data_IF_638009096977
#
_entry.id   IF_638009096977
#
_cell.length_a   1.000
_cell.length_b   1.000
_cell.length_c   1.000
_cell.angle_alpha   90.00
_cell.angle_beta   90.00
_cell.angle_gamma   90.00
#
_symmetry.space_group_name_H-M   'P 1'
#
loop_
_entity.id
_entity.type
_entity.pdbx_description
1 polymer ?
#
# COMPACT_ATOMS: atom_id res chain seq x y z
N UNK A 1 25.69 -8.57 -1.49
CA UNK A 1 24.81 -7.70 -0.18
C UNK A 1 23.98 -6.88 -0.83
N UNK A 2 24.17 -5.89 -2.37
CA UNK A 2 22.94 -5.53 -2.56
C UNK A 2 21.79 -5.76 -2.68
N UNK A 3 21.79 -7.08 -3.71
CA UNK A 3 20.44 -8.05 -3.33
C UNK A 3 19.34 -8.50 -2.19
N UNK A 4 20.42 -8.73 -1.25
CA UNK A 4 19.37 -9.25 0.24
C UNK A 4 19.47 -7.67 0.47
N UNK A 5 20.01 -6.75 0.64
CA UNK A 5 19.39 -5.04 1.01
C UNK A 5 17.81 -5.09 0.50
N UNK A 6 18.07 -5.02 -1.15
CA UNK A 6 16.80 -4.35 -1.85
C UNK A 6 15.92 -5.57 -1.27
N UNK A 7 15.97 -6.74 -1.05
CA UNK A 7 15.11 -8.17 -1.00
C UNK A 7 14.45 -7.59 0.39
N UNK A 8 15.24 -7.25 1.78
CA UNK A 8 14.65 -7.17 2.60
C UNK A 8 13.91 -5.54 3.09
N UNK A 9 14.24 -4.43 1.80
CA UNK A 9 13.89 -3.26 1.40
C UNK A 9 12.42 -4.02 1.12
N UNK A 10 11.83 -4.16 -0.06
CA UNK A 10 10.90 -4.22 -0.52
C UNK A 10 10.53 -5.63 0.62
N UNK A 11 10.59 -6.20 1.10
CA UNK A 11 10.15 -7.54 1.83
C UNK A 11 9.39 -6.82 2.68
N UNK A 12 10.16 -5.58 3.68
CA UNK A 12 9.17 -5.24 4.56
C UNK A 12 7.99 -4.25 4.11
N UNK A 13 8.62 -3.12 2.82
CA UNK A 13 7.62 -2.42 2.45
C UNK A 13 6.36 -3.18 2.04
N UNK A 14 6.20 -4.11 1.22
CA UNK A 14 5.19 -4.67 0.87
C UNK A 14 4.68 -5.76 2.33
N UNK A 15 4.78 -6.00 3.18
CA UNK A 15 4.00 -6.26 4.57
C UNK A 15 3.34 -5.06 4.92
N UNK A 16 4.28 -3.89 4.98
CA UNK A 16 4.00 -2.70 5.66
C UNK A 16 2.57 -2.39 4.60
N UNK A 17 2.26 -2.44 3.20
CA UNK A 17 1.56 -2.09 2.09
C UNK A 17 0.30 -2.78 2.54
N UNK A 18 0.55 -3.96 2.42
CA UNK A 18 -0.30 -5.42 2.48
C UNK A 18 -1.33 -5.41 4.20
N UNK A 19 -0.81 -4.75 5.07
CA UNK A 19 -1.47 -4.69 6.45
C UNK A 19 -2.23 -3.17 6.26
N UNK A 20 -1.80 -2.54 5.73
CA UNK A 20 -2.23 -1.07 5.85
C UNK A 20 -3.52 -0.93 4.59
N UNK A 21 -3.22 -1.72 3.24
CA UNK A 21 -4.54 -1.69 1.85
C UNK A 21 -5.62 -2.73 2.68
N UNK A 22 -4.84 -4.01 3.45
CA UNK A 22 -6.42 -4.69 4.14
C UNK A 22 -7.14 -4.24 5.06
N UNK A 23 -6.20 -3.28 5.91
CA UNK A 23 -7.39 -1.98 7.31
C UNK A 23 -8.27 -1.20 5.98
N UNK A 24 -7.41 -0.42 5.13
CA UNK A 24 -8.25 0.38 4.31
C UNK A 24 -9.60 -0.25 3.64
N UNK A 25 -9.72 -1.11 2.70
CA UNK A 25 -10.56 -1.98 2.20
C UNK A 25 -11.48 -2.63 3.37
N UNK A 26 -10.95 -3.14 4.14
CA UNK A 26 -12.32 -3.87 5.17
C UNK A 26 -12.82 -2.69 5.75
N UNK A 27 -12.53 -2.03 6.40
CA UNK A 27 -13.07 -0.85 6.10
C UNK A 27 -14.09 -0.07 5.79
N UNK A 28 -13.57 0.00 4.54
CA UNK A 28 -14.12 0.65 2.55
C UNK A 28 -15.64 -0.77 3.05
N UNK A 29 -14.90 -1.73 2.91
CA UNK A 29 -16.29 -2.91 1.97
C UNK A 29 -17.38 -3.10 3.86
N UNK A 30 -17.01 -2.74 4.86
CA UNK A 30 -17.67 -2.28 6.12
C UNK A 30 -18.88 -1.09 6.01
N UNK A 31 -18.01 -0.33 5.94
CA UNK A 31 -18.92 0.90 5.40
C UNK A 31 -19.88 0.75 4.37
N UNK A 32 -19.34 0.46 3.44
CA UNK A 32 -20.34 0.20 2.03
C UNK A 32 -21.52 -0.66 2.63
N UNK A 33 -21.34 -2.09 3.03
CA UNK A 33 -22.60 -2.54 3.27
C UNK A 33 -23.72 -2.09 4.90
N UNK A 34 -23.04 -1.45 5.49
CA UNK A 34 -23.75 -0.38 6.52
C UNK A 34 -24.23 1.08 5.98
N UNK A 35 -24.12 1.56 4.60
CA UNK A 35 -24.75 2.56 3.75
C UNK A 35 -24.21 2.66 2.66
N UNK A 36 -25.24 1.50 1.64
CA UNK A 36 -24.90 1.35 0.14
C UNK A 36 -24.86 2.62 -0.68
N UNK A 37 -25.41 3.79 -0.19
CA UNK A 37 -25.48 4.93 -1.30
C UNK A 37 -24.25 5.98 -0.77
N UNK A 38 -23.54 5.93 -0.01
CA UNK A 38 -21.93 5.75 0.39
C UNK A 38 -20.80 5.68 -0.30
N UNK A 39 -20.82 4.65 -1.09
CA UNK A 39 -19.90 4.50 -1.76
C UNK A 39 -19.10 4.85 -2.60
N UNK A 40 -19.57 5.84 -3.23
CA UNK A 40 -18.73 6.63 -4.87
C UNK A 40 -17.50 7.03 -3.26
N UNK A 41 -18.34 8.00 -2.22
CA UNK A 41 -17.13 9.06 -1.58
C UNK A 41 -16.56 7.86 -0.83
N UNK A 42 -16.97 6.73 -0.26
CA UNK A 42 -15.97 5.59 0.46
C UNK A 42 -14.84 5.26 -0.44
N UNK A 43 -15.39 5.23 -1.59
CA UNK A 43 -14.05 4.36 -2.94
C UNK A 43 -13.30 5.73 -3.12
N UNK A 44 -13.32 6.87 -3.40
CA UNK A 44 -12.78 8.12 -3.54
C UNK A 44 -11.84 8.26 -1.75
N UNK A 45 -12.38 8.10 -0.42
CA UNK A 45 -11.34 8.03 0.27
C UNK A 45 -10.30 6.42 0.28
N UNK A 46 -11.15 5.55 0.55
CA UNK A 46 -10.37 4.33 0.21
C UNK A 46 -8.97 4.62 -0.98
N UNK A 47 -9.53 4.64 -2.14
CA UNK A 47 -8.58 5.22 -2.78
C UNK A 47 -7.31 6.03 -2.68
N UNK A 48 -7.76 7.36 -2.16
CA UNK A 48 -6.71 8.06 -1.03
C UNK A 48 -6.07 8.21 -0.38
N UNK A 49 -6.62 6.74 0.67
CA UNK A 49 -6.06 5.85 1.52
C UNK A 49 -4.82 5.56 1.16
N UNK A 50 -5.43 3.89 0.13
CA UNK A 50 -4.42 3.16 -0.58
C UNK A 50 -3.01 3.84 -1.20
N UNK A 51 -3.71 4.84 -1.79
CA UNK A 51 -2.14 6.05 -2.57
C UNK A 51 -1.39 6.17 -1.64
N UNK A 52 -1.59 6.75 -0.64
CA UNK A 52 -1.01 6.93 0.63
C UNK A 52 -0.12 5.96 1.05
N UNK A 53 -0.74 5.13 0.97
CA UNK A 53 0.22 3.43 1.89
C UNK A 53 0.80 3.12 0.55
N UNK A 54 0.80 3.32 -0.79
CA UNK A 54 1.52 2.83 -2.09
C UNK A 54 3.17 3.43 -1.88
N UNK A 55 2.98 5.09 -1.14
CA UNK A 55 4.38 6.14 -1.32
C UNK A 55 5.41 5.36 -1.06
N UNK A 56 4.97 4.81 0.19
CA UNK A 56 6.61 4.11 0.51
C UNK A 56 7.18 2.20 -0.14
N UNK A 57 6.12 2.23 -0.34
CA UNK A 57 6.60 0.92 -1.16
C UNK A 57 7.30 1.20 -2.54
N UNK A 58 6.31 2.31 -3.04
CA UNK A 58 7.10 2.69 -4.63
C UNK A 58 8.37 3.25 -4.33
N UNK A 59 9.07 4.33 -3.39
CA UNK A 59 10.10 4.98 -2.80
C UNK A 59 11.20 3.20 -2.31
N UNK A 60 10.54 2.43 -1.46
CA UNK A 60 11.57 1.22 -1.43
C UNK A 60 11.65 0.30 -2.97
N UNK A 61 10.96 -0.04 -3.58
CA UNK A 61 10.98 -0.27 -5.04
C UNK A 61 12.57 0.11 -6.26
N UNK A 62 12.56 1.90 -5.57
CA UNK A 62 13.02 2.83 -6.58
C UNK A 62 14.84 2.49 -5.59
N UNK A 63 14.64 2.75 -4.36
CA UNK A 63 15.76 2.24 -4.02
C UNK A 63 16.76 1.10 -4.17
N UNK A 64 15.46 -0.08 -3.92
CA UNK A 64 16.41 -1.60 -4.26
C UNK A 64 16.67 -1.00 -5.77
N UNK A 65 16.25 -0.49 -6.51
CA UNK A 65 17.09 -0.67 -8.07
C UNK A 65 18.20 0.34 -7.73
N UNK A 66 18.26 1.39 -7.75
CA UNK A 66 19.51 1.86 -6.81
C UNK A 66 20.68 0.99 -6.15
N UNK A 67 20.38 0.52 -5.30
CA UNK A 67 21.30 -0.61 -4.89
C UNK A 67 21.46 -1.78 -5.71
N UNK A 68 20.64 -1.82 -6.15
CA UNK A 68 21.34 -3.49 -7.34
C UNK A 68 22.18 -2.42 -8.43
N UNK A 69 22.57 -1.48 -8.93
CA UNK A 69 22.89 -0.90 -9.94
C UNK A 69 22.18 -0.83 -11.30
N UNK A 70 20.84 -0.93 -11.02
CA UNK A 70 19.62 -0.44 -12.06
C UNK A 70 19.14 0.82 -12.22
#
# INVERSE_FOLDING_TARGET
>A
MGALAAAIAIGLAALGAGFGNGMIVSRTVEGIARQPEARGALQTTMFIGVALVEAIPIIAVVVAFMVMGM
#
